data_IF_072474101226
#
_entry.id   IF_072474101226
#
_cell.length_a   1.000
_cell.length_b   1.000
_cell.length_c   1.000
_cell.angle_alpha   90.00
_cell.angle_beta   90.00
_cell.angle_gamma   90.00
#
_symmetry.space_group_name_H-M   'P 1'
#
loop_
_entity.id
_entity.type
_entity.pdbx_description
1 polymer ?
#
# COMPACT_ATOMS: atom_id res chain seq x y z
N UNK A 1 5.42 33.37 1.82
CA UNK A 1 5.52 33.09 0.17
C UNK A 1 5.58 31.27 0.74
N UNK A 2 7.00 30.76 0.82
CA UNK A 2 7.60 29.92 0.68
C UNK A 2 6.77 28.93 1.55
N UNK A 3 6.22 28.75 2.60
CA UNK A 3 5.43 28.30 3.66
C UNK A 3 4.73 27.40 2.79
N UNK A 4 4.13 28.53 2.07
CA UNK A 4 2.45 27.86 1.66
C UNK A 4 2.78 27.33 0.70
N UNK A 5 3.53 27.34 -0.55
CA UNK A 5 3.63 26.69 -1.35
C UNK A 5 4.62 25.21 -1.31
N UNK A 6 5.30 25.40 0.02
CA UNK A 6 5.61 23.82 0.17
C UNK A 6 4.52 23.08 0.33
N UNK A 7 3.68 23.62 1.21
CA UNK A 7 2.36 22.76 2.26
C UNK A 7 1.71 22.86 0.80
N UNK A 8 1.67 23.23 -0.42
CA UNK A 8 0.31 22.55 -1.55
C UNK A 8 1.00 21.69 -2.21
N UNK A 9 2.48 21.91 -2.34
CA UNK A 9 3.48 20.87 -2.90
C UNK A 9 2.94 19.32 -2.15
N UNK A 10 3.43 19.38 -1.24
CA UNK A 10 3.05 18.68 0.13
C UNK A 10 1.52 17.70 -0.66
N UNK A 11 0.81 18.36 -0.50
CA UNK A 11 -0.39 17.66 -0.88
C UNK A 11 -0.58 17.36 -1.82
N UNK A 12 -0.38 17.97 -3.65
CA UNK A 12 0.11 17.15 -4.41
C UNK A 12 0.74 16.48 -4.49
N UNK A 13 2.01 15.80 -3.61
CA UNK A 13 2.49 14.45 -3.67
C UNK A 13 1.60 13.91 -3.26
N UNK A 14 0.99 13.82 -1.82
CA UNK A 14 0.13 13.03 -1.48
C UNK A 14 -0.96 12.43 -2.51
N UNK A 15 -1.32 13.75 -3.28
CA UNK A 15 -2.70 13.50 -3.89
C UNK A 15 -2.21 12.69 -5.13
N UNK A 16 -0.84 12.75 -6.01
CA UNK A 16 -0.77 12.46 -7.09
C UNK A 16 -0.17 10.84 -6.39
N UNK A 17 0.26 10.74 -5.41
CA UNK A 17 0.74 9.47 -5.11
C UNK A 17 -0.49 8.63 -4.91
N UNK A 18 -1.28 8.98 -4.62
CA UNK A 18 -2.51 8.35 -4.30
C UNK A 18 -3.13 7.62 -5.60
N UNK A 19 -3.44 8.71 -6.78
CA UNK A 19 -3.70 8.34 -7.86
C UNK A 19 -2.71 7.64 -8.71
N UNK A 20 -1.36 7.71 -8.39
CA UNK A 20 -0.69 6.60 -8.81
C UNK A 20 -1.04 5.12 -8.09
N UNK A 21 -1.21 4.87 -6.92
CA UNK A 21 -1.35 3.88 -6.03
C UNK A 21 -2.27 2.92 -6.63
N UNK A 22 -3.75 3.97 -7.27
CA UNK A 22 -4.92 3.30 -7.34
C UNK A 22 -4.76 2.82 -9.03
N UNK A 23 -4.25 3.92 -9.79
CA UNK A 23 -3.54 3.49 -11.38
C UNK A 23 -2.87 2.31 -11.19
N UNK A 24 -2.13 2.40 -10.74
CA UNK A 24 -1.28 0.33 -10.59
C UNK A 24 -2.68 -0.75 -10.46
N UNK A 25 -3.30 -0.49 -9.49
CA UNK A 25 -4.03 -1.81 -9.65
C UNK A 25 -5.07 -1.52 -10.49
N UNK A 26 -5.27 -0.73 -11.72
CA UNK A 26 -6.40 -0.70 -12.27
C UNK A 26 -5.67 -0.95 -13.55
N UNK A 27 -4.37 -0.40 -13.93
CA UNK A 27 -3.49 -0.36 -15.42
C UNK A 27 -3.19 -1.65 -15.08
N UNK A 28 -3.02 -2.60 -14.16
CA UNK A 28 -2.28 -3.88 -14.35
C UNK A 28 -3.39 -4.86 -15.20
N UNK A 29 -3.82 -4.52 -16.04
CA UNK A 29 -4.74 -5.21 -16.85
C UNK A 29 -5.50 -6.97 -16.58
N UNK A 30 -4.48 -7.89 -15.60
CA UNK A 30 -5.13 -8.91 -15.78
C UNK A 30 -5.16 -9.63 -13.78
N UNK A 31 -5.35 -8.64 -13.26
CA UNK A 31 -4.88 -9.27 -11.75
C UNK A 31 -3.88 -10.00 -11.36
N UNK A 32 -2.59 -9.48 -11.81
CA UNK A 32 -1.05 -10.33 -11.63
C UNK A 32 -1.15 -10.57 -10.10
N UNK A 33 -1.82 -11.68 -9.89
CA UNK A 33 -1.21 -12.57 -8.54
C UNK A 33 0.25 -12.44 -7.99
N UNK A 34 1.50 -12.16 -7.88
CA UNK A 34 2.40 -12.59 -7.46
C UNK A 34 2.17 -13.86 -6.65
N UNK A 35 3.18 -14.12 -7.01
CA UNK A 35 3.37 -16.08 -6.28
C UNK A 35 3.52 -15.38 -4.85
N UNK A 36 4.39 -14.28 -4.18
CA UNK A 36 4.08 -13.89 -3.03
C UNK A 36 3.09 -13.45 -2.59
N UNK A 37 2.05 -12.79 -3.82
CA UNK A 37 0.54 -12.53 -2.97
C UNK A 37 -0.49 -13.65 -2.56
N UNK A 38 -0.06 -14.82 -3.70
CA UNK A 38 -1.12 -15.87 -3.62
C UNK A 38 -0.19 -16.68 -2.56
N UNK A 39 0.94 -16.60 -2.00
CA UNK A 39 1.09 -16.84 -0.77
C UNK A 39 0.39 -16.44 0.48
N UNK A 40 0.64 -14.90 0.17
CA UNK A 40 -0.22 -14.33 1.82
C UNK A 40 -2.03 -14.49 1.92
N UNK A 41 -2.75 -14.60 0.68
CA UNK A 41 -4.14 -14.60 0.32
C UNK A 41 -4.09 -16.81 0.37
N UNK A 42 -3.48 -17.31 0.23
CA UNK A 42 -3.68 -18.41 1.16
C UNK A 42 -3.41 -18.46 2.94
N UNK A 43 -2.25 -18.02 3.19
CA UNK A 43 -1.87 -17.78 4.66
C UNK A 43 -2.95 -17.34 5.28
N UNK A 44 -3.56 -16.34 4.40
CA UNK A 44 -4.98 -15.54 5.06
C UNK A 44 -6.25 -16.52 5.47
N UNK A 45 -6.42 -17.27 4.01
CA UNK A 45 -7.23 -18.32 4.02
C UNK A 45 -7.51 -18.90 5.64
N UNK A 46 -6.69 -19.74 5.24
CA UNK A 46 -6.27 -20.59 6.26
C UNK A 46 -5.74 -20.38 7.78
N UNK A 47 -6.04 -19.18 8.43
CA UNK A 47 -6.42 -18.21 9.46
C UNK A 47 -7.49 -19.14 10.87
N UNK A 48 -7.19 -19.76 11.62
CA UNK A 48 -6.39 -19.31 12.61
C UNK A 48 -5.20 -20.70 12.64
N UNK A 49 -5.83 -21.64 11.15
CA UNK A 49 -3.95 -22.62 11.68
C UNK A 49 -2.97 -21.98 11.25
N UNK A 50 -2.14 -21.98 12.06
CA UNK A 50 -0.40 -21.88 11.77
C UNK A 50 -0.16 -23.35 10.80
N UNK A 51 0.17 -22.82 9.86
CA UNK A 51 1.27 -24.12 9.07
C UNK A 51 2.53 -23.22 9.40
N UNK A 52 3.55 -24.16 9.00
CA UNK A 52 4.92 -23.78 9.24
C UNK A 52 5.49 -22.81 8.28
N UNK A 53 4.54 -21.99 7.89
CA UNK A 53 4.65 -20.68 7.15
C UNK A 53 5.68 -19.81 7.80
N UNK A 54 7.02 -19.10 7.01
CA UNK A 54 8.00 -18.31 7.31
C UNK A 54 7.76 -17.23 7.55
N UNK A 55 6.50 -16.76 6.81
CA UNK A 55 5.91 -15.18 6.05
C UNK A 55 5.40 -14.68 8.15
N UNK A 56 5.83 -13.04 7.97
CA UNK A 56 5.16 -12.31 8.95
C UNK A 56 3.40 -12.31 9.17
N UNK A 57 3.01 -12.81 10.02
CA UNK A 57 1.40 -13.04 10.02
C UNK A 57 0.49 -11.98 10.29
N UNK A 58 0.82 -10.77 10.04
CA UNK A 58 0.30 -9.39 10.14
C UNK A 58 -0.26 -9.32 9.05
N UNK A 59 0.45 -9.14 8.07
CA UNK A 59 -0.42 -8.56 6.33
C UNK A 59 -1.57 -9.62 6.04
N UNK A 60 -0.88 -11.26 6.29
CA UNK A 60 -2.06 -11.98 6.45
C UNK A 60 -3.56 -11.78 6.99
N UNK A 61 -3.18 -11.45 8.49
CA UNK A 61 -4.30 -11.19 9.38
C UNK A 61 -5.04 -10.42 8.77
N UNK A 62 -4.61 -8.61 8.65
CA UNK A 62 -5.35 -7.91 7.90
C UNK A 62 -5.87 -8.53 6.46
N UNK A 63 -5.36 -9.12 5.70
CA UNK A 63 -5.82 -9.73 4.82
C UNK A 63 -7.31 -10.10 5.25
N UNK A 64 -7.03 -11.14 5.81
CA UNK A 64 -8.84 -11.76 6.63
C UNK A 64 -9.33 -11.30 7.38
N UNK A 65 -9.21 -9.74 7.63
CA UNK A 65 -10.16 -8.85 8.00
C UNK A 65 -10.99 -8.18 7.29
N UNK A 66 -9.93 -7.98 6.23
CA UNK A 66 -10.56 -6.70 5.27
C UNK A 66 -11.68 -7.88 4.47
N UNK A 67 -10.75 -9.12 4.02
CA UNK A 67 -11.27 -10.20 3.10
C UNK A 67 -12.91 -10.45 3.76
N UNK A 68 -13.46 -9.66 4.66
CA UNK A 68 -14.87 -9.97 5.15
C UNK A 68 -15.63 -8.82 4.45
N UNK A 69 -15.36 -7.78 3.77
CA UNK A 69 -15.81 -6.82 3.34
C UNK A 69 -15.51 -6.88 1.55
N UNK A 70 -14.91 -7.88 1.60
CA UNK A 70 -14.49 -8.16 -0.10
C UNK A 70 -13.51 -9.57 -0.47
N UNK A 71 -13.26 -9.94 -1.85
CA UNK A 71 -12.10 -10.72 -1.64
C UNK A 71 -10.88 -10.29 -1.15
N UNK A 72 -9.80 -11.06 -0.96
CA UNK A 72 -8.52 -11.15 -0.48
C UNK A 72 -7.44 -10.09 -1.65
N UNK A 73 -8.09 -10.54 -2.56
CA UNK A 73 -7.28 -9.55 -4.09
C UNK A 73 -7.42 -8.10 -3.57
N UNK A 74 -8.52 -7.58 -3.22
CA UNK A 74 -9.34 -6.34 -2.88
C UNK A 74 -8.81 -5.67 -1.93
N UNK A 75 -9.24 -6.35 -0.83
CA UNK A 75 -8.63 -6.36 0.02
C UNK A 75 -7.21 -6.13 0.48
N UNK A 76 -6.25 -6.78 -0.14
CA UNK A 76 -4.59 -6.44 -0.16
C UNK A 76 -4.58 -5.07 -0.68
N UNK A 77 -5.14 -4.71 -1.90
CA UNK A 77 -5.51 -3.08 -2.25
C UNK A 77 -5.40 -2.54 -1.13
N UNK A 78 -6.61 -2.42 -0.39
CA UNK A 78 -7.45 -1.65 0.47
C UNK A 78 -6.07 -1.49 1.46
N UNK A 79 -5.81 -2.23 2.02
CA UNK A 79 -4.38 -2.34 3.28
C UNK A 79 -3.44 -1.80 2.42
N UNK A 80 -2.78 -1.95 1.38
CA UNK A 80 -2.10 -0.92 0.74
C UNK A 80 -2.23 0.81 0.85
N UNK A 81 -3.58 0.97 0.33
CA UNK A 81 -3.72 2.71 0.63
C UNK A 81 -4.07 3.03 2.04
N UNK A 82 -4.70 2.05 3.16
CA UNK A 82 -4.27 1.72 4.57
C UNK A 82 -3.10 2.47 5.11
N UNK A 83 -2.28 1.34 4.67
CA UNK A 83 -1.13 1.36 5.16
C UNK A 83 -0.17 2.81 4.66
N UNK A 84 -0.01 2.94 3.59
CA UNK A 84 0.44 4.58 3.04
C UNK A 84 -0.44 5.91 3.59
N UNK A 85 -1.52 5.76 3.74
CA UNK A 85 -2.32 6.69 5.23
C UNK A 85 -1.57 7.11 6.24
N UNK A 86 -1.41 5.55 6.77
CA UNK A 86 -1.28 5.46 8.07
C UNK A 86 -0.08 6.18 8.04
N UNK A 87 0.57 5.64 7.07
CA UNK A 87 2.63 6.22 6.77
C UNK A 87 2.31 7.60 7.14
N UNK A 88 1.89 8.58 6.25
CA UNK A 88 1.46 9.83 6.27
C UNK A 88 1.36 10.52 6.98
N UNK A 89 -0.03 10.21 7.23
CA UNK A 89 -0.49 10.69 9.23
C UNK A 89 0.88 10.50 10.20
N UNK A 90 1.25 9.06 10.42
CA UNK A 90 2.43 9.16 11.26
C UNK A 90 3.25 9.69 11.21
N UNK A 91 3.77 9.95 10.03
CA UNK A 91 5.17 11.07 9.91
C UNK A 91 5.05 12.24 9.92
N UNK A 92 3.48 12.79 9.57
CA UNK A 92 3.04 14.32 10.06
C UNK A 92 2.96 14.62 11.20
N UNK A 93 1.98 13.67 11.68
CA UNK A 93 1.94 13.91 13.49
C UNK A 93 3.00 13.60 14.15
N UNK A 94 4.50 13.04 14.15
CA UNK A 94 5.32 12.98 14.42
C UNK A 94 6.15 13.79 14.01
N UNK A 95 6.21 14.79 12.78
CA UNK A 95 7.58 15.42 12.57
C UNK A 95 8.49 14.42 12.07
N UNK A 96 8.31 13.07 11.86
CA UNK A 96 9.34 12.42 11.22
C UNK A 96 9.17 12.46 9.52
N UNK A 97 10.59 12.77 9.69
CA UNK A 97 10.91 12.60 8.30
C UNK A 97 9.99 12.88 7.03
N UNK A 98 8.83 13.64 7.12
CA UNK A 98 7.55 13.86 6.74
C UNK A 98 8.47 13.89 5.33
N UNK A 99 9.10 14.72 4.59
CA UNK A 99 9.72 15.14 3.18
C UNK A 99 10.31 14.23 2.74
N UNK A 100 10.90 13.27 3.18
CA UNK A 100 11.73 12.35 3.01
C UNK A 100 11.32 10.93 2.51
N UNK A 101 9.97 11.11 3.28
CA UNK A 101 8.47 9.96 3.18
C UNK A 101 7.80 10.40 2.02
N UNK A 102 7.42 11.46 1.95
CA UNK A 102 6.68 12.24 0.71
C UNK A 102 7.06 11.91 -0.46
N UNK A 103 8.62 12.25 -0.75
CA UNK A 103 9.60 11.26 -1.78
C UNK A 103 9.69 10.23 -2.02
N UNK A 104 10.27 9.42 -1.28
CA UNK A 104 10.48 7.85 -1.26
C UNK A 104 9.18 7.62 -2.27
N UNK A 105 7.96 7.89 -1.31
CA UNK A 105 6.52 6.68 -1.54
C UNK A 105 5.96 7.16 -2.73
N UNK A 106 6.08 8.53 -2.99
CA UNK A 106 6.02 9.25 -4.46
C UNK A 106 6.97 8.17 -5.89
N UNK A 107 8.18 8.76 -5.46
CA UNK A 107 9.07 7.81 -6.22
C UNK A 107 8.55 6.28 -6.77
N UNK A 108 8.64 5.84 -5.60
CA UNK A 108 8.54 4.40 -5.66
C UNK A 108 7.00 4.06 -6.21
N UNK A 109 6.24 4.75 -6.14
CA UNK A 109 4.63 4.61 -6.84
C UNK A 109 4.30 4.98 -8.43
N UNK A 110 5.22 5.81 -8.60
CA UNK A 110 5.67 6.03 -9.99
C UNK A 110 6.48 5.95 -10.69
N UNK A 111 7.56 4.94 -10.50
CA UNK A 111 8.26 3.97 -10.99
C UNK A 111 7.54 2.81 -10.95
N UNK A 112 6.83 2.32 -10.07
CA UNK A 112 6.24 0.78 -9.91
C UNK A 112 5.00 0.65 -10.61
N UNK A 113 4.22 1.70 -11.39
CA UNK A 113 3.89 1.55 -12.93
C UNK A 113 4.62 0.94 -13.76
N UNK A 114 5.60 1.05 -14.17
CA UNK A 114 6.24 1.06 -15.28
C UNK A 114 7.25 -0.15 -15.06
N UNK A 115 7.86 -0.36 -13.71
CA UNK A 115 8.29 -1.72 -13.40
C UNK A 115 7.77 -3.11 -13.75
N UNK A 116 7.22 -3.60 -14.63
CA UNK A 116 7.26 -4.67 -15.58
C UNK A 116 7.85 -5.72 -15.52
N UNK A 117 8.04 -6.99 -14.53
CA UNK A 117 8.94 -8.12 -14.47
C UNK A 117 7.88 -9.12 -14.35
#
# INVERSE_FOLDING_TARGET
MRKRQERLFQYFLIAITFVMLILRFLLNEKGRTTPDSIQYFRTAEAFPVIDNTTTPLGYPLFIKFFAYFSDEFWASKIIGLFAYSFLIYFAWKKNFYIKEILLTTALYSYVSIFSFS
#
